data_IF_271913272560
#
_entry.id   IF_271913272560
#
_cell.length_a   1.000
_cell.length_b   1.000
_cell.length_c   1.000
_cell.angle_alpha   90.00
_cell.angle_beta   90.00
_cell.angle_gamma   90.00
#
_symmetry.space_group_name_H-M   'P 1'
#
loop_
_entity.id
_entity.type
_entity.pdbx_description
1 polymer ?
#
# COMPACT_ATOMS: atom_id res chain seq x y z
N UNK A 1 32.01 -15.55 -9.82
CA UNK A 1 30.78 -16.06 -9.54
C UNK A 1 30.24 -16.65 -8.29
N UNK A 2 29.22 -15.64 -7.95
CA UNK A 2 28.42 -15.92 -6.81
C UNK A 2 27.48 -16.74 -7.19
N UNK A 3 27.48 -18.11 -6.89
CA UNK A 3 26.50 -18.79 -7.10
C UNK A 3 24.98 -18.52 -6.48
N UNK A 4 23.98 -18.62 -7.24
CA UNK A 4 22.86 -18.25 -6.51
C UNK A 4 22.67 -19.22 -5.13
N UNK A 5 21.76 -18.32 -4.01
CA UNK A 5 21.63 -18.95 -3.13
C UNK A 5 20.89 -20.29 -3.17
N UNK A 6 21.38 -21.33 -2.52
CA UNK A 6 20.34 -22.62 -2.50
C UNK A 6 18.94 -22.39 -1.88
N UNK A 7 18.10 -22.87 -2.66
CA UNK A 7 16.60 -22.35 -2.37
C UNK A 7 16.32 -22.79 -0.86
N UNK A 8 17.17 -23.13 -0.41
CA UNK A 8 16.63 -23.72 1.28
C UNK A 8 17.04 -23.04 2.32
N UNK A 9 18.07 -21.79 1.54
CA UNK A 9 17.83 -20.09 2.77
C UNK A 9 17.10 -19.07 2.70
N UNK A 10 16.35 -19.07 0.87
CA UNK A 10 15.07 -18.03 0.98
C UNK A 10 14.42 -18.17 1.74
N UNK A 11 13.99 -17.29 2.76
CA UNK A 11 12.64 -16.81 3.69
C UNK A 11 12.04 -16.52 2.45
N UNK A 12 10.72 -17.24 1.83
CA UNK A 12 9.09 -16.58 1.60
C UNK A 12 8.09 -16.00 2.54
N UNK A 13 8.29 -14.36 1.89
CA UNK A 13 7.65 -13.82 2.96
C UNK A 13 6.10 -13.98 2.32
N UNK A 14 4.96 -13.53 2.76
CA UNK A 14 3.51 -14.05 2.79
C UNK A 14 3.17 -13.27 3.31
N UNK A 15 3.72 -12.12 3.62
CA UNK A 15 3.03 -10.72 4.67
C UNK A 15 2.97 -9.70 3.61
N UNK A 16 2.21 -8.67 4.27
CA UNK A 16 2.06 -7.24 3.25
C UNK A 16 3.25 -6.14 3.07
N UNK A 17 4.03 -6.67 2.93
CA UNK A 17 5.82 -5.72 2.97
C UNK A 17 5.95 -5.20 4.43
N UNK A 18 7.36 -5.73 4.35
CA UNK A 18 8.13 -6.28 3.19
C UNK A 18 7.87 -7.05 2.28
N UNK A 19 8.22 -7.24 0.99
CA UNK A 19 7.91 -8.10 0.18
C UNK A 19 9.33 -9.05 -0.62
N UNK A 20 9.36 -10.19 -0.95
CA UNK A 20 10.04 -10.64 -1.68
C UNK A 20 10.49 -10.08 -3.11
N UNK A 21 11.89 -9.20 -3.11
CA UNK A 21 11.95 -8.36 -3.96
C UNK A 21 12.81 -9.06 -5.35
N UNK A 22 12.47 -8.69 -6.70
CA UNK A 22 13.79 -8.87 -7.98
C UNK A 22 14.87 -8.43 -7.50
N UNK A 23 15.91 -9.32 -8.15
CA UNK A 23 17.64 -9.41 -7.47
C UNK A 23 17.82 -8.34 -8.10
N UNK A 24 17.64 -7.99 -9.56
CA UNK A 24 17.65 -6.10 -10.09
C UNK A 24 17.55 -5.36 -8.87
N UNK A 25 16.23 -5.71 -8.45
CA UNK A 25 15.89 -4.43 -7.38
C UNK A 25 16.98 -4.20 -6.02
N UNK A 26 17.35 -5.98 -5.42
CA UNK A 26 18.62 -5.80 -4.60
C UNK A 26 19.60 -5.56 -4.75
N UNK A 27 20.28 -5.56 -5.95
CA UNK A 27 21.71 -4.94 -6.84
C UNK A 27 21.80 -3.68 -6.42
N UNK A 28 20.39 -3.03 -7.13
CA UNK A 28 20.51 -1.60 -7.12
C UNK A 28 20.84 -0.75 -5.93
N UNK A 29 20.71 -1.22 -4.86
CA UNK A 29 21.08 -0.72 -3.34
C UNK A 29 22.25 -0.96 -3.40
N UNK A 30 23.43 -1.59 -3.82
CA UNK A 30 24.70 -0.88 -4.20
C UNK A 30 25.44 -0.74 -5.49
N UNK A 31 24.47 0.60 -5.49
CA UNK A 31 25.15 1.56 -6.33
C UNK A 31 26.28 2.28 -5.95
N UNK A 32 26.77 3.16 -6.55
CA UNK A 32 28.01 4.18 -5.88
C UNK A 32 27.93 4.66 -5.20
N UNK A 33 28.60 5.50 -4.05
CA UNK A 33 28.37 6.39 -3.22
C UNK A 33 27.98 8.34 -4.43
N UNK A 34 26.86 8.85 -3.69
CA UNK A 34 26.89 9.96 -4.33
C UNK A 34 26.16 11.31 -3.83
N UNK A 35 26.56 12.20 -4.49
CA UNK A 35 26.16 13.31 -4.05
C UNK A 35 24.87 13.60 -4.12
N UNK A 36 23.75 14.05 -3.28
CA UNK A 36 22.12 14.72 -3.19
C UNK A 36 22.44 15.53 -3.82
N UNK A 37 23.45 16.22 -3.72
CA UNK A 37 23.29 17.61 -4.65
C UNK A 37 23.76 17.79 -6.50
N UNK A 38 24.41 16.52 -6.54
CA UNK A 38 24.86 16.58 -8.03
C UNK A 38 23.86 16.45 -8.80
N UNK A 39 23.97 16.64 -10.38
CA UNK A 39 23.12 16.57 -11.45
C UNK A 39 22.49 15.08 -11.61
N UNK A 40 23.20 14.15 -11.23
CA UNK A 40 23.04 12.52 -11.41
C UNK A 40 21.46 12.34 -10.25
N UNK A 41 22.21 12.62 -9.11
CA UNK A 41 20.96 12.45 -8.44
C UNK A 41 19.44 13.62 -8.20
N UNK A 42 20.06 14.64 -8.67
CA UNK A 42 18.74 15.17 -8.78
C UNK A 42 17.85 14.25 -10.13
N UNK A 43 19.04 13.97 -11.06
CA UNK A 43 18.31 13.69 -12.54
C UNK A 43 17.04 12.13 -12.03
N UNK A 44 17.73 11.58 -10.86
CA UNK A 44 17.23 10.31 -10.35
C UNK A 44 15.87 10.55 -9.97
N UNK A 45 16.21 11.65 -8.78
CA UNK A 45 14.49 12.17 -8.45
C UNK A 45 13.86 12.28 -9.40
N UNK A 46 13.86 13.66 -10.54
CA UNK A 46 13.13 13.57 -11.68
C UNK A 46 12.84 12.43 -12.40
N UNK A 47 13.53 11.57 -12.55
CA UNK A 47 13.46 10.13 -13.02
C UNK A 47 12.05 9.81 -12.48
N UNK A 48 12.79 8.80 -10.86
CA UNK A 48 11.45 7.98 -10.47
C UNK A 48 10.38 9.10 -10.10
N UNK A 49 10.13 10.28 -9.99
CA UNK A 49 8.81 11.20 -9.69
C UNK A 49 8.02 11.31 -11.49
N UNK A 50 8.75 11.00 -12.58
CA UNK A 50 7.90 10.52 -13.40
C UNK A 50 7.25 8.91 -14.00
N UNK A 51 8.24 8.15 -13.33
CA UNK A 51 7.55 6.75 -13.30
C UNK A 51 6.94 6.37 -12.38
N UNK A 52 6.53 7.04 -11.26
CA UNK A 52 5.11 7.06 -10.11
C UNK A 52 4.08 7.66 -11.17
N UNK A 53 4.44 8.76 -11.23
CA UNK A 53 2.82 9.33 -12.28
C UNK A 53 2.47 8.27 -13.11
N UNK A 54 4.06 8.26 -14.10
CA UNK A 54 3.48 7.01 -14.94
C UNK A 54 3.03 5.80 -14.62
N UNK A 55 2.78 4.78 -13.74
CA UNK A 55 2.39 3.92 -12.77
C UNK A 55 0.86 4.24 -12.04
N UNK A 56 0.49 5.85 -11.88
CA UNK A 56 -0.65 5.71 -11.55
C UNK A 56 -1.32 6.43 -12.46
N UNK A 57 -0.77 6.21 -13.51
CA UNK A 57 -1.88 6.81 -14.71
C UNK A 57 -1.93 8.80 -15.08
N UNK A 58 -0.84 8.99 -14.20
CA UNK A 58 -1.45 10.54 -14.68
C UNK A 58 -0.31 11.54 -15.25
N UNK A 59 0.55 10.58 -16.23
CA UNK A 59 1.24 10.80 -16.91
C UNK A 59 2.20 12.47 -16.71
N UNK A 60 2.10 13.44 -17.74
CA UNK A 60 2.90 14.13 -17.67
C UNK A 60 1.88 15.97 -17.31
N UNK A 61 1.02 15.63 -16.90
CA UNK A 61 0.57 16.67 -15.77
C UNK A 61 0.21 16.46 -13.98
N UNK A 62 0.66 14.81 -13.97
CA UNK A 62 0.90 14.86 -12.58
C UNK A 62 2.65 14.43 -12.50
N UNK A 63 2.86 14.62 -11.19
CA UNK A 63 4.21 14.46 -10.49
C UNK A 63 4.10 13.41 -8.86
N UNK A 64 5.10 13.54 -8.42
CA UNK A 64 5.10 12.73 -7.25
C UNK A 64 6.49 13.62 -6.29
N UNK A 65 5.94 13.78 -5.05
CA UNK A 65 7.11 14.38 -4.12
C UNK A 65 7.44 12.99 -3.54
N UNK A 66 8.66 13.02 -2.82
CA UNK A 66 9.17 11.62 -2.53
C UNK A 66 9.80 11.81 -0.96
N UNK A 67 9.35 11.15 -0.33
CA UNK A 67 9.69 11.50 1.11
C UNK A 67 10.72 10.21 1.76
N UNK A 68 11.95 10.48 2.22
CA UNK A 68 12.77 9.04 3.42
C UNK A 68 11.68 8.78 3.96
N UNK A 69 11.21 7.68 4.14
CA UNK A 69 10.06 7.32 5.57
C UNK A 69 9.00 6.15 5.04
N UNK A 70 8.51 5.61 5.76
CA UNK A 70 7.48 4.63 5.14
C UNK A 70 6.11 4.99 4.82
N UNK A 71 5.25 4.41 4.23
CA UNK A 71 4.05 4.77 3.57
C UNK A 71 3.34 6.18 4.85
N UNK A 72 3.49 5.34 5.67
CA UNK A 72 2.84 6.22 7.12
C UNK A 72 3.14 8.10 6.95
N UNK A 73 4.83 8.20 6.42
CA UNK A 73 5.10 9.26 6.61
C UNK A 73 4.89 10.13 4.99
N UNK A 74 4.15 9.68 4.01
CA UNK A 74 3.73 10.08 3.10
C UNK A 74 1.80 10.27 3.32
N UNK A 75 1.28 9.27 3.51
CA UNK A 75 0.30 9.77 4.61
C UNK A 75 -0.18 10.72 5.45
N UNK A 76 1.04 11.00 6.55
CA UNK A 76 0.57 12.15 7.18
C UNK A 76 1.03 13.71 6.58
N UNK A 77 2.16 13.44 5.64
CA UNK A 77 2.56 14.57 4.50
C UNK A 77 1.25 14.99 3.99
N UNK A 78 0.37 14.15 2.86
CA UNK A 78 -0.41 14.47 2.80
C UNK A 78 -1.44 15.46 3.21
N UNK A 79 -2.52 14.29 4.87
CA UNK A 79 -3.10 14.92 5.53
C UNK A 79 -2.90 16.11 6.26
N UNK A 80 -1.34 16.43 6.69
CA UNK A 80 -1.28 17.83 7.26
C UNK A 80 -0.71 18.89 6.32
N UNK A 81 -0.62 18.46 4.90
CA UNK A 81 -0.31 20.09 4.26
C UNK A 81 -1.80 20.38 2.58
N UNK A 82 -2.64 18.97 3.12
CA UNK A 82 -3.34 19.71 1.54
C UNK A 82 -4.97 20.00 2.24
N UNK A 83 -5.22 20.01 3.65
CA UNK A 83 -6.58 20.21 4.27
C UNK A 83 -6.45 21.90 4.88
N UNK A 84 -6.83 23.10 4.10
CA UNK A 84 -6.69 24.00 4.72
C UNK A 84 -6.86 24.29 6.23
N UNK A 85 -6.98 25.48 7.03
CA UNK A 85 -7.38 25.80 8.69
C UNK A 85 -8.74 25.75 8.40
N UNK A 86 -9.44 26.19 7.64
CA UNK A 86 -10.93 26.14 7.34
C UNK A 86 -11.52 25.15 7.15
N UNK A 87 -10.77 23.72 6.63
CA UNK A 87 -11.65 22.92 5.71
C UNK A 87 -11.67 21.83 6.76
N UNK A 88 -12.27 21.05 6.08
CA UNK A 88 -12.87 19.61 7.06
C UNK A 88 -12.62 18.25 6.19
N UNK A 89 -12.02 17.04 6.80
CA UNK A 89 -11.80 16.40 6.60
C UNK A 89 -12.63 15.43 6.59
N UNK A 90 -13.44 14.10 5.50
CA UNK A 90 -14.56 13.44 6.09
C UNK A 90 -13.27 12.08 5.74
N UNK A 91 -13.33 11.04 7.18
CA UNK A 91 -12.51 9.70 6.62
C UNK A 91 -13.70 8.74 6.94
N UNK A 92 -13.64 8.25 5.43
CA UNK A 92 -14.13 6.74 5.15
C UNK A 92 -13.41 5.19 5.92
N UNK A 93 -13.86 5.08 6.78
CA UNK A 93 -13.26 4.00 7.25
C UNK A 93 -13.78 2.80 7.38
N UNK A 94 -13.50 1.48 7.08
CA UNK A 94 -13.89 0.17 7.46
C UNK A 94 -12.92 -1.10 7.65
N UNK A 95 -11.48 -0.35 8.77
CA UNK A 95 -10.08 -1.10 8.71
C UNK A 95 -9.63 -0.32 9.74
N UNK A 96 -8.53 -1.07 9.72
CA UNK A 96 -7.36 -0.14 10.85
C UNK A 96 -6.37 0.76 9.91
N UNK A 97 -6.71 0.50 8.83
CA UNK A 97 -5.90 1.86 7.79
C UNK A 97 -6.68 3.15 7.97
N UNK A 98 -7.75 2.80 7.58
CA UNK A 98 -9.35 3.94 7.51
C UNK A 98 -8.96 4.67 9.12
N UNK A 99 -8.75 3.76 9.95
CA UNK A 99 -8.61 4.39 11.26
C UNK A 99 -7.09 5.01 11.40
N UNK A 100 -6.18 4.47 11.05
CA UNK A 100 -5.00 5.39 11.03
C UNK A 100 -4.97 6.77 10.57
N UNK A 101 -5.87 6.68 8.93
CA UNK A 101 -6.12 7.82 8.73
C UNK A 101 -6.56 8.71 9.60
N UNK A 102 -7.42 8.57 10.27
CA UNK A 102 -8.65 9.54 11.32
C UNK A 102 -7.42 10.35 12.41
N UNK A 103 -6.40 9.19 12.94
CA UNK A 103 -5.55 9.11 13.91
C UNK A 103 -4.67 10.41 13.83
N UNK A 104 -4.13 10.19 12.17
CA UNK A 104 -3.15 11.82 12.02
C UNK A 104 -4.23 12.58 11.56
N UNK A 105 -5.19 13.16 11.58
CA UNK A 105 -6.47 13.82 11.22
C UNK A 105 -6.21 14.37 12.32
N UNK A 106 -6.74 14.17 13.62
CA UNK A 106 -6.31 14.39 14.92
C UNK A 106 -5.19 14.81 15.83
N UNK A 107 -4.32 14.22 15.54
CA UNK A 107 -2.91 14.60 15.79
C UNK A 107 -2.37 16.17 15.41
N UNK A 108 -3.27 16.27 14.05
CA UNK A 108 -2.66 17.64 13.26
C UNK A 108 -3.64 18.69 13.60
N UNK A 109 -4.83 18.70 14.46
CA UNK A 109 -5.93 19.18 14.98
C UNK A 109 -6.73 19.56 13.55
N UNK A 110 -7.12 18.78 13.02
CA UNK A 110 -7.27 18.94 11.47
C UNK A 110 -9.14 18.58 11.70
N UNK A 111 -9.83 19.44 11.63
CA UNK A 111 -11.54 18.96 11.53
C UNK A 111 -12.00 17.67 10.41
N UNK A 112 -12.46 17.19 11.59
CA UNK A 112 -12.54 15.73 11.04
C UNK A 112 -13.90 15.03 11.69
N UNK A 113 -14.58 14.74 10.31
CA UNK A 113 -15.79 13.85 10.44
C UNK A 113 -15.37 12.43 9.94
N UNK A 114 -15.92 11.41 10.87
CA UNK A 114 -15.86 10.17 10.59
C UNK A 114 -16.81 9.15 10.02
N UNK A 115 -16.62 8.51 8.99
CA UNK A 115 -18.02 7.31 8.52
C UNK A 115 -17.31 6.50 8.71
N UNK A 116 -17.62 5.41 9.46
CA UNK A 116 -17.50 4.27 10.05
C UNK A 116 -18.66 3.15 9.31
N UNK A 117 -17.50 2.63 8.60
CA UNK A 117 -18.77 0.95 7.81
C UNK A 117 -18.23 -0.44 8.94
N UNK A 118 -17.90 -0.15 10.01
CA UNK A 118 -17.35 -1.01 10.44
C UNK A 118 -16.41 -2.07 9.75
N UNK A 119 -15.36 -3.11 10.88
CA UNK A 119 -14.40 -3.85 10.21
C UNK A 119 -14.89 -5.10 9.66
N UNK A 120 -14.14 -4.62 7.88
CA UNK A 120 -14.51 -6.17 7.38
C UNK A 120 -15.84 -5.64 6.26
N UNK A 121 -16.44 -4.47 6.67
CA UNK A 121 -17.88 -4.12 5.70
C UNK A 121 -17.73 -2.83 4.38
N UNK A 122 -18.14 -3.23 3.54
CA UNK A 122 -17.89 -2.17 2.47
C UNK A 122 -18.35 -0.91 2.71
N UNK A 123 -17.49 0.03 2.17
CA UNK A 123 -18.11 1.31 1.78
C UNK A 123 -18.74 1.43 0.81
N UNK A 124 -19.83 2.17 0.97
CA UNK A 124 -21.14 2.69 0.29
C UNK A 124 -21.02 3.64 -0.52
N UNK A 125 -20.91 4.15 -1.78
CA UNK A 125 -20.51 5.21 -2.25
C UNK A 125 -21.88 6.35 -2.30
N UNK A 126 -23.40 5.11 -2.28
CA UNK A 126 -24.59 6.24 -1.58
C UNK A 126 -24.90 6.63 -0.57
N UNK A 127 -23.66 6.22 0.19
CA UNK A 127 -23.83 6.56 1.74
C UNK A 127 -22.75 8.25 2.22
N UNK A 128 -21.84 7.75 1.21
CA UNK A 128 -20.94 8.93 1.09
C UNK A 128 -22.03 10.05 0.54
N UNK A 129 -22.49 9.92 -0.69
CA UNK A 129 -22.83 10.86 -1.47
C UNK A 129 -24.02 11.62 -0.59
N UNK A 130 -24.60 10.59 0.19
CA UNK A 130 -25.79 11.22 1.25
C UNK A 130 -24.75 12.22 2.30
N UNK A 131 -23.78 11.93 2.73
CA UNK A 131 -23.29 12.48 3.37
C UNK A 131 -22.74 13.76 3.49
N UNK A 132 -22.16 13.43 1.78
CA UNK A 132 -22.22 14.76 1.62
C UNK A 132 -22.68 16.37 1.31
N UNK A 133 -24.09 15.67 0.85
CA UNK A 133 -25.06 16.42 0.63
C UNK A 133 -25.71 17.18 1.92
N UNK A 134 -25.87 16.29 3.21
CA UNK A 134 -25.61 16.64 4.44
C UNK A 134 -24.84 17.92 4.43
N UNK A 135 -23.83 17.34 4.15
CA UNK A 135 -22.45 17.99 5.44
C UNK A 135 -21.79 19.26 3.87
N UNK A 136 -21.85 20.07 3.51
CA UNK A 136 -21.30 20.88 3.02
C UNK A 136 -19.67 21.88 3.24
N UNK A 137 -19.92 21.74 4.83
CA UNK A 137 -18.09 21.88 5.19
C UNK A 137 -17.12 20.92 4.71
N UNK A 138 -17.57 19.71 4.21
CA UNK A 138 -16.49 19.08 3.78
C UNK A 138 -15.76 19.23 2.71
N UNK A 139 -14.78 19.66 2.74
CA UNK A 139 -13.58 19.80 1.65
C UNK A 139 -12.95 18.65 1.33
N UNK A 140 -12.55 17.45 1.71
CA UNK A 140 -11.75 16.86 1.47
C UNK A 140 -11.93 15.38 2.14
N UNK A 141 -12.10 14.39 1.08
CA UNK A 141 -12.46 12.84 1.87
C UNK A 141 -10.96 11.76 1.29
N UNK A 142 -10.83 11.26 3.03
CA UNK A 142 -9.76 10.46 2.87
C UNK A 142 -10.47 8.58 2.92
N UNK A 143 -9.87 8.15 1.85
CA UNK A 143 -10.02 6.78 1.89
C UNK A 143 -8.92 5.21 1.52
N UNK A 144 -8.50 4.44 2.07
CA UNK A 144 -8.25 3.25 2.01
C UNK A 144 -8.57 2.85 0.73
N UNK A 145 -7.71 2.11 -0.38
CA UNK A 145 -7.83 1.73 -1.45
C UNK A 145 -8.27 0.45 -1.09
N UNK A 146 -7.01 0.01 -0.63
CA UNK A 146 -6.81 -1.78 -0.49
C UNK A 146 -6.81 -1.86 1.56
N UNK A 147 -7.85 -1.93 1.90
CA UNK A 147 -7.68 -2.24 3.21
C UNK A 147 -6.92 -3.47 3.52
N UNK A 148 -5.59 -3.56 3.85
CA UNK A 148 -5.13 -4.44 4.08
C UNK A 148 -5.15 -5.27 5.58
N UNK A 149 -5.63 -4.71 6.53
CA UNK A 149 -5.99 -5.58 7.64
C UNK A 149 -7.62 -6.10 7.68
N UNK A 150 -7.88 -6.08 6.33
CA UNK A 150 -9.63 -7.13 6.08
C UNK A 150 -9.46 -7.90 4.49
N UNK A 151 -8.15 -7.24 3.82
CA UNK A 151 -7.95 -7.64 2.58
C UNK A 151 -9.04 -7.06 1.56
N UNK A 152 -9.70 -6.45 1.81
CA UNK A 152 -11.01 -5.58 0.80
C UNK A 152 -10.37 -4.21 -0.02
N UNK A 153 -10.79 -4.57 -0.99
CA UNK A 153 -11.03 -3.49 -1.85
C UNK A 153 -11.81 -2.36 -2.19
N UNK A 154 -11.94 -1.33 -1.78
CA UNK A 154 -12.63 -0.20 -1.71
C UNK A 154 -13.05 0.63 -3.03
N UNK A 155 -14.11 0.89 -3.43
CA UNK A 155 -14.77 1.00 -4.64
C UNK A 155 -14.28 2.54 -5.01
N UNK A 156 -12.99 2.81 -5.13
CA UNK A 156 -12.29 4.24 -5.33
C UNK A 156 -12.52 5.24 -6.78
N UNK A 157 -13.05 4.05 -7.44
CA UNK A 157 -13.30 4.81 -8.52
C UNK A 157 -14.99 5.37 -8.85
N UNK A 158 -16.35 4.74 -7.81
CA UNK A 158 -16.92 5.04 -7.46
C UNK A 158 -17.51 6.30 -6.59
N UNK A 159 -16.20 6.42 -5.79
CA UNK A 159 -16.06 6.97 -4.96
C UNK A 159 -15.51 8.55 -5.18
N UNK A 160 -15.01 8.37 -6.53
CA UNK A 160 -14.42 9.68 -6.81
C UNK A 160 -15.30 9.97 -8.05
N UNK A 161 -16.22 9.79 -8.29
CA UNK A 161 -17.10 10.01 -9.05
C UNK A 161 -18.07 11.23 -8.44
N UNK A 162 -18.39 10.17 -7.05
CA UNK A 162 -19.18 11.12 -5.96
C UNK A 162 -18.69 12.40 -5.85
N UNK A 163 -17.28 12.72 -5.22
CA UNK A 163 -16.82 13.74 -4.77
C UNK A 163 -16.36 14.56 -5.76
N UNK A 164 -15.83 14.26 -7.19
CA UNK A 164 -15.43 14.97 -8.08
C UNK A 164 -17.02 15.76 -8.74
N UNK A 165 -18.38 14.94 -8.31
CA UNK A 165 -19.69 15.87 -8.86
C UNK A 165 -20.02 16.32 -7.55
N UNK A 166 -19.37 16.85 -6.24
CA UNK A 166 -19.17 17.22 -5.16
C UNK A 166 -18.80 18.42 -4.75
N UNK A 167 -17.27 18.65 -5.60
CA UNK A 167 -16.69 19.59 -5.76
C UNK A 167 -15.73 19.40 -4.80
N UNK A 168 -15.30 18.12 -4.30
CA UNK A 168 -14.60 18.07 -3.40
C UNK A 168 -13.05 17.36 -3.91
N UNK A 169 -12.39 17.30 -2.66
CA UNK A 169 -11.19 16.62 -2.82
C UNK A 169 -10.65 15.58 -2.31
N UNK A 170 -10.32 14.51 -3.15
CA UNK A 170 -9.88 13.10 -3.24
C UNK A 170 -8.89 12.94 -2.93
N UNK A 171 -8.41 11.98 -1.06
CA UNK A 171 -7.25 11.39 -1.00
C UNK A 171 -7.18 9.70 -0.85
N UNK A 172 -6.88 9.11 -1.84
CA UNK A 172 -6.47 8.03 -1.81
C UNK A 172 -5.26 7.19 -1.00
N UNK A 173 -4.90 6.72 0.23
CA UNK A 173 -4.01 5.41 0.09
C UNK A 173 -4.40 4.11 -0.58
N UNK A 174 -3.26 4.53 -1.80
CA UNK A 174 -3.05 3.32 -2.34
C UNK A 174 -1.28 2.49 -1.78
N UNK A 175 -1.04 2.84 -0.79
CA UNK A 175 -0.23 2.06 -0.05
C UNK A 175 0.19 0.29 -0.51
N UNK A 176 -0.86 0.02 -0.16
CA UNK A 176 -1.14 -1.55 -0.67
C UNK A 176 -1.40 -2.26 -2.26
N UNK A 177 -2.32 -1.04 -2.79
CA UNK A 177 -2.62 -1.60 -4.25
C UNK A 177 -2.03 -1.04 -5.24
N UNK A 178 -1.42 0.31 -5.05
CA UNK A 178 -0.65 0.69 -6.45
C UNK A 178 0.29 -0.24 -6.84
N UNK A 179 0.21 -0.69 -8.32
CA UNK A 179 1.16 -1.18 -8.86
C UNK A 179 0.38 -2.51 -9.15
N UNK A 180 -0.61 -2.98 -8.08
CA UNK A 180 -1.46 -4.52 -8.47
C UNK A 180 -2.83 -4.04 -8.44
N UNK A 181 -3.23 -3.30 -8.02
CA UNK A 181 -4.72 -3.06 -8.18
C UNK A 181 -5.03 -1.96 -9.15
N UNK A 182 -6.69 -2.55 -10.14
CA UNK A 182 -6.68 -0.95 -10.62
C UNK A 182 -6.88 -0.12 -10.78
N UNK A 183 -6.54 1.21 -10.56
CA UNK A 183 -6.19 2.24 -10.04
C UNK A 183 -5.38 3.09 -10.91
N UNK A 184 -6.59 4.05 -11.58
CA UNK A 184 -6.06 5.11 -12.71
C UNK A 184 -6.15 6.85 -12.13
N UNK A 185 -5.46 7.64 -11.33
CA UNK A 185 -5.81 8.85 -11.20
C UNK A 185 -6.42 10.05 -11.50
N UNK A 186 -6.83 9.95 -12.82
CA UNK A 186 -6.87 10.75 -14.31
C UNK A 186 -8.54 10.34 -14.41
N UNK A 187 -8.91 8.75 -14.72
CA UNK A 187 -10.27 8.31 -14.88
C UNK A 187 -10.90 8.22 -13.71
N UNK A 188 -10.78 8.22 -12.31
CA UNK A 188 -10.76 7.66 -10.72
C UNK A 188 -10.83 9.05 -10.12
N UNK A 189 -10.75 10.36 -10.70
CA UNK A 189 -10.94 11.09 -10.11
C UNK A 189 -10.25 11.05 -8.83
N UNK A 190 -8.75 11.00 -8.52
CA UNK A 190 -8.49 11.09 -7.33
C UNK A 190 -7.01 12.58 -7.10
N UNK A 191 -6.85 13.25 -5.75
CA UNK A 191 -6.77 13.94 -6.30
C UNK A 191 -5.16 14.29 -5.60
N UNK A 192 -4.88 13.28 -4.67
CA UNK A 192 -4.12 12.98 -3.78
C UNK A 192 -3.62 11.36 -3.60
N UNK A 193 -2.88 10.99 -4.49
CA UNK A 193 -2.53 9.24 -4.09
C UNK A 193 -1.14 9.19 -3.37
N UNK A 194 -1.69 8.25 -2.33
CA UNK A 194 -0.34 8.04 -1.86
C UNK A 194 0.25 6.57 -1.79
N UNK A 195 1.53 5.99 -2.09
CA UNK A 195 2.06 5.46 -1.96
C UNK A 195 3.43 5.27 -1.77
N UNK A 196 3.92 3.72 -1.63
CA UNK A 196 5.13 3.21 -1.08
C UNK A 196 5.87 2.31 -2.05
N UNK A 197 7.31 2.21 -1.74
CA UNK A 197 8.30 1.46 -2.78
C UNK A 197 8.21 -0.05 -2.27
N UNK A 198 7.45 -0.71 -0.97
CA UNK A 198 8.04 -2.01 -0.55
C UNK A 198 6.73 -2.76 -0.12
N UNK A 199 5.82 -2.32 -1.17
CA UNK A 199 4.41 -3.14 -1.22
C UNK A 199 4.44 -3.52 -3.04
N UNK A 200 2.99 -3.40 -3.77
CA UNK A 200 2.71 -4.16 -5.06
C UNK A 200 4.09 -3.38 -5.83
N UNK A 201 4.62 -2.21 -5.51
CA UNK A 201 5.97 -1.93 -6.53
C UNK A 201 7.03 -2.86 -6.53
N UNK A 202 7.50 -3.43 -5.48
CA UNK A 202 8.45 -4.70 -5.37
C UNK A 202 9.20 -4.07 -4.73
N UNK A 203 9.68 -2.63 -4.29
CA UNK A 203 11.05 -2.04 -4.04
C UNK A 203 11.22 -2.37 -2.47
N UNK A 204 12.16 -1.76 -2.48
CA UNK A 204 12.79 -1.90 -0.57
C UNK A 204 11.77 -0.54 -0.12
N UNK A 205 12.10 -1.11 1.56
CA UNK A 205 11.38 -0.37 2.36
C UNK A 205 12.41 1.07 2.48
N UNK A 206 11.53 2.06 2.92
CA UNK A 206 12.18 3.45 3.49
C UNK A 206 12.29 4.61 2.51
N UNK A 207 11.02 4.61 1.24
CA UNK A 207 10.48 5.59 0.25
C UNK A 207 9.40 5.80 0.19
N UNK A 208 8.67 6.53 0.18
CA UNK A 208 6.83 6.72 -0.01
C UNK A 208 7.09 7.67 -0.80
N UNK A 209 5.66 7.87 -0.90
CA UNK A 209 5.28 9.17 -2.03
C UNK A 209 4.04 9.54 -1.97
N UNK A 210 4.11 11.31 -2.28
CA UNK A 210 2.55 11.79 -2.73
C UNK A 210 2.41 11.89 -4.30
N UNK A 211 1.59 11.31 -5.17
CA UNK A 211 1.22 11.87 -6.38
C UNK A 211 -0.08 12.55 -6.38
N UNK A 212 0.16 13.45 -7.12
CA UNK A 212 -1.11 14.60 -7.71
C UNK A 212 -0.47 15.36 -8.94
N UNK A 213 -1.77 16.20 -9.28
CA UNK A 213 -1.64 16.69 -10.22
C UNK A 213 -0.40 18.12 -10.20
N UNK A 214 0.05 18.80 -10.59
CA UNK A 214 0.98 19.47 -10.64
C UNK A 214 0.81 20.82 -10.03
N UNK A 215 -0.56 21.27 -10.46
CA UNK A 215 -1.40 22.14 -9.92
C UNK A 215 -2.10 22.22 -8.87
N UNK A 216 -2.75 20.83 -8.13
CA UNK A 216 -2.81 20.67 -7.02
C UNK A 216 -1.53 21.45 -6.06
N UNK A 217 -0.24 20.38 -6.02
CA UNK A 217 1.03 21.09 -5.72
C UNK A 217 1.17 22.57 -5.50
N UNK A 218 1.25 23.17 -6.68
CA UNK A 218 1.06 24.64 -6.38
C UNK A 218 0.29 25.29 -6.01
N UNK A 219 -1.02 24.58 -5.85
CA UNK A 219 -2.12 25.26 -5.14
C UNK A 219 -2.19 25.29 -3.25
N UNK A 220 -0.89 24.64 -3.02
CA UNK A 220 -0.58 24.68 -1.24
C UNK A 220 0.36 25.57 -0.92
N UNK A 221 0.83 26.79 -2.17
CA UNK A 221 1.79 27.86 -1.80
C UNK A 221 0.67 28.42 -0.70
N UNK A 222 -0.07 28.88 -0.40
CA UNK A 222 -0.76 29.90 0.28
C UNK A 222 -1.03 29.06 1.56
N UNK A 223 -0.82 27.90 1.79
CA UNK A 223 -1.68 26.98 3.23
C UNK A 223 -0.29 27.35 4.10
N UNK A 224 -0.49 27.80 5.25
CA UNK A 224 0.29 27.58 6.37
C UNK A 224 1.01 26.17 6.59
N UNK A 225 2.30 26.17 6.71
CA UNK A 225 2.95 24.73 7.01
C UNK A 225 2.48 24.04 8.54
N UNK A 226 1.98 22.78 8.79
CA UNK A 226 1.81 22.53 9.72
C UNK A 226 2.96 21.41 10.13
N UNK A 227 3.68 21.00 9.45
CA UNK A 227 4.75 20.62 9.99
C UNK A 227 6.33 20.96 8.85
N UNK A 228 7.17 20.85 9.02
CA UNK A 228 8.59 20.98 8.77
C UNK A 228 9.20 20.19 7.50
N UNK A 229 9.05 18.96 8.34
CA UNK A 229 9.79 17.81 7.77
C UNK A 229 8.75 17.30 6.62
N UNK A 230 7.09 17.25 6.51
CA UNK A 230 6.70 16.61 6.08
C UNK A 230 5.66 17.52 4.97
N UNK A 231 6.42 18.53 4.94
CA UNK A 231 5.83 19.88 4.08
C UNK A 231 5.99 19.25 2.65
N UNK A 232 4.15 19.28 2.17
CA UNK A 232 4.20 19.17 0.67
C UNK A 232 5.04 20.23 -0.16
N UNK A 233 3.94 21.46 0.02
CA UNK A 233 5.00 22.37 -0.90
C UNK A 233 6.33 22.52 -0.84
N UNK A 234 6.88 22.94 0.10
CA UNK A 234 8.39 22.33 0.01
C UNK A 234 8.86 21.76 -0.30
N UNK A 235 8.43 20.44 -0.02
CA UNK A 235 8.77 19.06 -0.89
C UNK A 235 8.43 19.18 -2.41
N UNK A 236 7.55 19.90 -3.09
CA UNK A 236 7.35 19.95 -4.16
C UNK A 236 8.27 21.18 -4.61
N UNK A 237 8.22 22.03 -4.35
CA UNK A 237 9.65 23.37 -4.54
C UNK A 237 10.20 22.96 -4.72
N UNK A 238 11.48 22.41 -4.09
CA UNK A 238 12.72 21.81 -3.88
C UNK A 238 12.56 20.73 -4.61
N UNK A 239 11.66 19.64 -5.33
CA UNK A 239 12.11 18.36 -5.68
C UNK A 239 11.47 18.73 -7.51
N UNK A 240 10.62 19.11 -7.16
CA UNK A 240 10.13 19.47 -8.82
C UNK A 240 10.52 20.90 -9.41
N UNK A 241 10.45 21.73 -9.10
CA UNK A 241 10.84 23.45 -9.51
C UNK A 241 12.24 23.58 -9.50
N UNK A 242 13.02 23.21 -8.03
CA UNK A 242 14.44 23.87 -8.26
C UNK A 242 15.27 22.35 -8.43
N UNK A 243 15.10 20.91 -8.46
CA UNK A 243 15.32 19.66 -9.36
C UNK A 243 16.54 19.47 -8.18
N UNK A 244 16.09 19.74 -6.19
CA UNK A 244 16.86 19.41 -5.65
C UNK A 244 16.20 18.74 -4.64
N UNK A 245 17.01 17.77 -3.99
CA UNK A 245 16.02 17.27 -2.30
C UNK A 245 16.10 18.16 -1.38
N UNK A 246 14.79 18.23 -1.01
CA UNK A 246 14.88 19.36 0.27
C UNK A 246 15.48 18.74 1.77
N UNK A 247 15.97 17.60 1.53
CA UNK A 247 16.40 16.94 2.61
C UNK A 247 17.38 16.27 2.01
N UNK A 248 18.68 15.63 3.04
CA UNK A 248 19.52 14.73 2.23
C UNK A 248 18.45 12.62 2.30
N UNK A 249 18.36 12.36 0.75
CA UNK A 249 17.62 11.22 0.52
C UNK A 249 18.48 9.89 0.95
N UNK A 250 17.47 8.88 0.64
CA UNK A 250 18.14 7.44 1.07
C UNK A 250 18.17 6.97 -0.56
N UNK A 251 19.42 7.62 -1.54
CA UNK A 251 20.06 7.43 -2.59
C UNK A 251 19.72 6.37 -3.13
N UNK A 252 20.51 5.48 -1.99
CA UNK A 252 20.37 3.59 -2.81
C UNK A 252 18.98 3.27 -2.84
N UNK A 253 18.30 3.06 -1.86
CA UNK A 253 16.93 2.94 -1.74
C UNK A 253 16.10 3.37 -2.64
N UNK A 254 16.28 4.80 -3.49
CA UNK A 254 15.98 5.54 -4.47
C UNK A 254 16.25 4.75 -6.01
N UNK A 255 17.61 4.11 -6.14
CA UNK A 255 18.09 3.30 -6.89
C UNK A 255 17.56 2.34 -7.00
N UNK A 256 17.19 1.60 -5.90
CA UNK A 256 16.60 0.40 -6.17
C UNK A 256 14.71 0.59 -6.47
N UNK A 257 14.04 1.77 -5.70
CA UNK A 257 12.94 2.01 -6.33
C UNK A 257 12.46 1.91 -7.59
N UNK A 258 13.34 3.03 -8.12
CA UNK A 258 14.02 3.53 -9.77
C UNK A 258 14.17 1.97 -10.56
N UNK A 259 14.92 1.14 -10.40
CA UNK A 259 14.78 -0.24 -10.64
C UNK A 259 13.51 -1.35 -10.56
N UNK A 260 12.88 -1.12 -9.70
CA UNK A 260 11.59 -1.39 -9.54
C UNK A 260 10.38 -0.89 -10.34
N UNK A 261 10.49 0.13 -10.31
CA UNK A 261 9.77 1.05 -11.16
C UNK A 261 9.85 0.73 -12.85
N UNK A 262 11.14 0.65 -12.83
CA UNK A 262 11.11 0.11 -14.69
C UNK A 262 10.77 -1.13 -14.71
N UNK A 263 10.78 -2.45 -13.66
CA UNK A 263 10.67 -3.62 -13.79
C UNK A 263 8.61 -3.71 -13.48
N UNK A 264 8.03 -2.48 -13.25
CA UNK A 264 6.69 -2.47 -13.00
C UNK A 264 6.07 -2.02 -14.18
N UNK A 265 6.72 -0.64 -15.15
CA UNK A 265 6.42 -0.41 -16.16
C UNK A 265 6.75 -1.34 -17.73
N UNK A 266 8.13 -2.44 -17.06
CA UNK A 266 8.58 -3.32 -18.10
C UNK A 266 7.51 -4.27 -18.12
N UNK A 267 6.93 -4.93 -17.15
CA UNK A 267 5.76 -6.05 -17.19
C UNK A 267 4.21 -5.47 -17.30
N UNK A 268 4.00 -4.02 -17.08
CA UNK A 268 2.71 -3.44 -17.20
C UNK A 268 1.77 -3.25 -15.99
N UNK A 269 1.14 -2.63 -15.04
CA UNK A 269 0.37 -2.31 -14.51
C UNK A 269 -0.53 -3.52 -14.24
N UNK A 270 -1.33 -3.69 -15.34
CA UNK A 270 -2.79 -4.47 -15.84
C UNK A 270 -2.09 -6.19 -15.73
N UNK A 271 -0.49 -6.37 -16.73
CA UNK A 271 -0.26 -8.06 -16.33
C UNK A 271 0.18 -8.32 -15.13
N UNK A 272 0.95 -7.49 -14.06
CA UNK A 272 0.99 -7.41 -12.78
C UNK A 272 0.29 -7.38 -11.56
N UNK A 273 -0.97 -6.63 -12.01
CA UNK A 273 -2.84 -6.78 -11.24
C UNK A 273 -3.07 -8.39 -11.87
N UNK A 274 -3.09 -9.10 -12.94
CA UNK A 274 -3.25 -10.32 -13.22
C UNK A 274 -2.79 -11.09 -12.54
N UNK A 275 -1.36 -11.00 -13.01
CA UNK A 275 -0.02 -11.75 -12.16
C UNK A 275 -0.82 -12.07 -10.92
N UNK A 276 -0.58 -11.18 -9.95
CA UNK A 276 -1.09 -10.99 -8.29
C UNK A 276 -2.25 -11.99 -8.28
N UNK A 277 -3.75 -11.53 -9.21
CA UNK A 277 -5.00 -12.12 -8.72
C UNK A 277 -4.85 -13.49 -9.26
N UNK A 278 -3.71 -13.94 -10.06
CA UNK A 278 -3.96 -15.59 -10.03
C UNK A 278 -3.05 -15.89 -8.96
N UNK A 279 -2.23 -15.59 -8.19
CA UNK A 279 -1.64 -16.17 -7.13
C UNK A 279 -2.42 -16.15 -6.04
N UNK A 280 -3.15 -14.76 -5.84
CA UNK A 280 -4.05 -14.81 -4.87
C UNK A 280 -5.27 -15.88 -5.30
N UNK A 281 -5.73 -16.45 -6.27
CA UNK A 281 -6.30 -17.42 -6.84
C UNK A 281 -6.42 -18.92 -6.17
N UNK A 282 -4.75 -19.28 -6.34
CA UNK A 282 -4.01 -20.05 -5.88
C UNK A 282 -3.79 -20.13 -4.36
N UNK A 283 -4.00 -19.47 -3.90
CA UNK A 283 -3.68 -19.54 -2.51
C UNK A 283 -5.42 -19.53 -2.00
N UNK A 284 -6.39 -18.85 -2.47
CA UNK A 284 -7.57 -19.11 -2.09
C UNK A 284 -8.47 -20.90 -1.88
N UNK A 285 -8.13 -21.14 -3.69
CA UNK A 285 -8.21 -22.40 -3.74
C UNK A 285 -7.79 -23.31 -3.02
N UNK A 286 -6.12 -23.37 -2.44
CA UNK A 286 -5.28 -24.01 -1.77
C UNK A 286 -6.22 -24.00 -0.07
N UNK A 287 -6.25 -22.71 0.63
CA UNK A 287 -7.59 -23.05 1.71
C UNK A 287 -8.47 -23.12 1.30
N UNK A 288 -9.42 -23.03 0.48
CA UNK A 288 -10.57 -23.41 0.40
C UNK A 288 -10.64 -24.80 0.23
N UNK A 289 -9.79 -25.65 -0.30
CA UNK A 289 -9.64 -27.65 -0.71
C UNK A 289 -8.93 -27.54 1.10
N UNK A 290 -8.61 -27.37 1.86
CA UNK A 290 -8.52 -27.54 3.25
C UNK A 290 -9.60 -27.26 4.34
N UNK A 291 -10.75 -26.75 3.84
CA UNK A 291 -11.50 -26.59 4.18
C UNK A 291 -11.69 -25.01 4.91
N UNK A 292 -10.53 -24.44 5.35
CA UNK A 292 -10.68 -23.16 5.64
C UNK A 292 -11.62 -21.73 5.06
N UNK A 293 -12.24 -21.24 5.85
CA UNK A 293 -13.07 -20.33 5.38
C UNK A 293 -12.43 -19.20 5.17
N UNK A 294 -12.48 -18.32 4.56
CA UNK A 294 -12.11 -16.92 3.95
C UNK A 294 -12.94 -15.93 4.45
N UNK A 295 -12.18 -14.48 4.57
CA UNK A 295 -12.82 -14.00 5.74
C UNK A 295 -14.15 -12.75 4.66
N UNK A 296 -13.64 -12.66 3.39
CA UNK A 296 -14.39 -11.65 2.70
C UNK A 296 -15.51 -12.53 1.46
N UNK A 297 -16.36 -12.17 0.92
CA UNK A 297 -17.29 -12.82 -0.21
C UNK A 297 -15.90 -12.04 -1.13
N UNK A 298 -16.16 -12.51 -2.61
CA UNK A 298 -15.58 -12.55 -3.36
C UNK A 298 -15.16 -11.39 -4.51
N UNK A 299 -16.33 -10.90 -4.32
CA UNK A 299 -16.44 -9.65 -4.94
C UNK A 299 -16.10 -7.88 -4.26
N UNK A 300 -15.29 -8.02 -2.78
CA UNK A 300 -14.83 -7.86 -2.17
C UNK A 300 -13.10 -7.59 -1.77
N UNK A 301 -12.56 -8.85 -2.13
CA UNK A 301 -11.37 -9.22 -2.23
C UNK A 301 -10.57 -8.78 -3.17
N UNK A 302 -9.37 -7.94 -2.51
CA UNK A 302 -8.38 -7.55 -3.41
C UNK A 302 -7.26 -8.94 -4.13
N UNK A 303 -6.46 -8.62 -5.07
CA UNK A 303 -5.98 -9.27 -5.52
C UNK A 303 -4.57 -9.72 -4.66
N UNK A 304 -4.73 -9.22 -4.14
CA UNK A 304 -2.84 -9.12 -3.33
C UNK A 304 -2.83 -9.75 -1.99
N UNK A 305 -4.01 -9.60 -1.30
CA UNK A 305 -4.00 -10.50 0.26
C UNK A 305 -5.03 -11.08 0.47
N UNK A 306 -5.11 -12.58 1.06
CA UNK A 306 -6.42 -12.85 1.41
C UNK A 306 -6.05 -13.36 3.17
N UNK A 307 -7.25 -13.23 4.09
CA UNK A 307 -7.59 -13.31 4.86
C UNK A 307 -8.46 -14.69 5.01
N UNK A 308 -7.65 -15.41 6.36
CA UNK A 308 -8.95 -16.60 6.62
C UNK A 308 -8.57 -16.68 7.92
N UNK A 309 -9.80 -17.95 8.51
CA UNK A 309 -10.35 -18.03 9.70
C UNK A 309 -9.37 -18.69 9.80
N UNK A 310 -9.29 -18.75 11.28
CA UNK A 310 -7.86 -20.12 12.28
C UNK A 310 -8.92 -20.98 12.20
N UNK A 311 -8.51 -22.91 12.36
CA UNK A 311 -9.76 -23.65 12.11
C UNK A 311 -9.42 -25.08 13.66
N UNK A 312 -10.14 -25.42 13.87
CA UNK A 312 -9.35 -26.46 15.08
C UNK A 312 -8.94 -26.29 15.71
N UNK A 313 -9.05 -25.54 16.04
CA UNK A 313 -8.53 -24.50 18.18
C UNK A 313 -7.05 -23.73 17.44
N UNK A 314 -6.75 -24.42 16.14
CA UNK A 314 -5.11 -24.06 16.15
C UNK A 314 -5.07 -21.99 16.50
N UNK A 315 -3.88 -21.81 17.46
CA UNK A 315 -3.81 -20.43 17.56
C UNK A 315 -2.99 -19.69 16.22
N UNK A 316 -2.70 -18.74 15.90
CA UNK A 316 -2.26 -17.40 14.83
C UNK A 316 -0.52 -17.71 15.09
N UNK A 317 0.14 -17.82 16.61
CA UNK A 317 1.49 -17.87 16.98
C UNK A 317 1.92 -19.60 16.76
N UNK A 318 1.17 -20.67 16.64
CA UNK A 318 1.21 -21.96 16.83
C UNK A 318 1.36 -22.32 15.13
N UNK A 319 0.39 -20.92 13.75
CA UNK A 319 0.75 -21.42 12.62
C UNK A 319 2.10 -20.11 12.28
N UNK A 320 1.74 -19.82 12.31
CA UNK A 320 3.02 -18.43 12.50
C UNK A 320 4.67 -19.62 12.82
N UNK A 321 4.61 -19.25 13.85
CA UNK A 321 6.00 -20.43 14.39
C UNK A 321 6.58 -21.50 13.83
N UNK A 322 5.39 -22.38 13.14
CA UNK A 322 5.42 -23.93 12.43
C UNK A 322 5.73 -23.80 11.20
N UNK A 323 4.86 -22.46 10.93
CA UNK A 323 5.23 -22.10 9.27
C UNK A 323 6.65 -20.99 9.15
N UNK A 324 7.30 -20.76 9.78
CA UNK A 324 8.27 -19.86 10.04
C UNK A 324 9.60 -20.22 9.80
N UNK A 325 9.54 -22.17 10.77
CA UNK A 325 10.39 -22.86 10.63
C UNK A 325 10.43 -23.49 9.48
N UNK A 326 10.09 -23.13 8.82
CA UNK A 326 10.24 -23.86 7.06
C UNK A 326 10.50 -23.33 6.30
N UNK A 327 10.47 -21.70 6.58
CA UNK A 327 10.67 -20.98 5.55
C UNK A 327 9.90 -19.85 5.05
N UNK A 328 8.49 -19.91 5.59
CA UNK A 328 7.28 -18.98 5.08
C UNK A 328 6.86 -18.04 6.70
N UNK A 329 6.88 -17.05 6.72
CA UNK A 329 6.25 -15.60 7.20
C UNK A 329 5.11 -15.18 6.74
N UNK A 330 4.27 -15.29 7.60
CA UNK A 330 2.80 -14.35 7.68
C UNK A 330 2.99 -13.64 8.40
N UNK A 331 1.64 -12.86 8.39
CA UNK A 331 1.43 -11.76 9.36
C UNK A 331 0.07 -12.13 10.33
N UNK A 332 -0.26 -11.56 11.22
CA UNK A 332 -1.28 -11.82 12.18
C UNK A 332 -1.98 -10.16 11.15
N UNK A 333 -3.38 -10.37 11.33
CA UNK A 333 -4.21 -9.24 11.52
C UNK A 333 -3.92 -8.75 12.80
N UNK A 334 -4.12 -7.01 12.90
CA UNK A 334 -3.56 -6.34 13.85
C UNK A 334 -4.85 -6.77 15.58
N UNK A 335 -6.34 -7.17 14.69
CA UNK A 335 -7.22 -8.12 15.64
C UNK A 335 -6.74 -9.54 15.98
N UNK A 336 -5.26 -10.22 16.20
CA UNK A 336 -5.33 -10.98 17.08
C UNK A 336 -6.20 -11.58 17.29
N UNK A 337 -7.43 -11.31 18.37
CA UNK A 337 -8.69 -11.53 19.03
C UNK A 337 -9.71 -12.12 18.12
N UNK A 338 -9.61 -11.89 16.77
CA UNK A 338 -10.70 -12.34 15.26
C UNK A 338 -10.47 -13.75 15.03
N UNK A 339 -9.31 -14.47 15.72
CA UNK A 339 -9.40 -15.68 14.69
C UNK A 339 -8.57 -15.93 13.68
N UNK A 340 -8.14 -14.65 12.98
CA UNK A 340 -8.41 -14.31 11.60
C UNK A 340 -6.32 -14.34 11.33
N UNK A 341 -5.91 -14.81 10.15
CA UNK A 341 -4.74 -14.70 10.07
C UNK A 341 -4.28 -14.28 8.33
N UNK A 342 -3.40 -13.68 8.07
CA UNK A 342 -3.43 -13.05 6.80
C UNK A 342 -2.44 -14.05 5.84
N UNK A 343 -2.49 -13.51 4.56
CA UNK A 343 -1.73 -14.03 3.61
C UNK A 343 -1.50 -13.44 2.53
N UNK A 344 -0.47 -12.28 2.14
CA UNK A 344 -0.45 -11.84 1.07
C UNK A 344 0.66 -12.61 0.39
N UNK A 345 0.02 -12.01 -1.42
CA UNK A 345 0.79 -12.54 -2.70
C UNK A 345 1.71 -11.35 -3.16
N UNK A 346 2.21 -10.45 -2.41
CA UNK A 346 2.89 -9.34 -2.93
C UNK A 346 4.27 -9.97 -3.15
N UNK A 347 4.77 -9.45 -4.04
CA UNK A 347 6.24 -9.90 -4.69
C UNK A 347 6.37 -10.76 -5.71
N UNK A 348 8.08 -11.14 -5.42
CA UNK A 348 8.04 -12.44 -6.54
C UNK A 348 8.06 -13.72 -5.81
N UNK A 349 6.91 -13.97 -5.71
CA UNK A 349 6.44 -15.59 -5.88
C UNK A 349 6.12 -15.99 -7.05
N UNK A 350 6.43 -17.49 -6.53
CA UNK A 350 6.28 -18.44 -7.74
C UNK A 350 5.48 -19.19 -7.34
N UNK A 351 4.50 -19.95 -8.04
CA UNK A 351 3.67 -21.62 -8.25
C UNK A 351 4.23 -22.29 -7.00
N UNK A 352 5.61 -22.77 -7.29
CA UNK A 352 6.35 -23.35 -6.23
C UNK A 352 6.59 -22.97 -5.14
N UNK A 353 6.82 -21.63 -4.53
CA UNK A 353 6.66 -20.80 -3.03
C UNK A 353 5.05 -21.13 -2.95
N UNK A 354 4.28 -21.21 -3.27
CA UNK A 354 3.16 -21.44 -2.91
C UNK A 354 2.38 -22.47 -2.79
N UNK A 355 3.02 -23.54 -3.53
CA UNK A 355 2.90 -25.42 -3.33
C UNK A 355 3.60 -25.62 -2.33
N UNK A 356 5.13 -24.71 -2.21
CA UNK A 356 5.82 -25.45 -0.89
C UNK A 356 5.07 -24.86 0.49
N UNK A 357 4.80 -23.54 0.33
CA UNK A 357 3.73 -23.08 1.69
C UNK A 357 2.91 -24.35 2.07
N UNK A 358 2.09 -24.49 1.00
CA UNK A 358 0.67 -25.63 1.78
C UNK A 358 1.37 -27.10 2.29
N UNK A 359 2.61 -27.71 1.42
CA UNK A 359 2.96 -28.26 1.70
C UNK A 359 3.69 -28.51 3.42
N UNK A 360 3.47 -27.21 3.88
CA UNK A 360 4.46 -26.89 5.04
C UNK A 360 3.02 -26.42 5.82
N UNK A 361 2.11 -25.64 5.54
CA UNK A 361 1.12 -25.59 6.17
C UNK A 361 -0.14 -26.98 6.57
N UNK A 362 0.59 -28.22 5.71
CA UNK A 362 -0.85 -29.10 6.00
C UNK A 362 0.67 -30.35 7.37
N UNK A 363 1.82 -29.67 6.99
CA UNK A 363 2.86 -30.49 8.27
C UNK A 363 2.34 -30.05 9.42
N UNK A 364 2.39 -28.54 9.70
CA UNK A 364 1.45 -27.74 10.95
C UNK A 364 0.23 -28.30 11.36
N UNK A 365 -0.54 -28.45 10.42
CA UNK A 365 -2.22 -28.47 10.61
C UNK A 365 -2.23 -30.32 11.12
N UNK A 366 -1.54 -31.04 10.63
CA UNK A 366 -1.33 -32.33 11.26
C UNK A 366 -0.51 -32.53 12.25
N UNK A 367 0.51 -31.80 12.95
CA UNK A 367 1.05 -31.68 14.16
C UNK A 367 0.13 -31.26 15.16
N UNK A 368 -0.94 -30.74 15.27
CA UNK A 368 -1.38 -29.66 15.91
C UNK A 368 -2.80 -30.76 15.88
N UNK A 369 -3.14 -31.36 14.94
CA UNK A 369 -3.94 -32.29 14.89
C UNK A 369 -3.62 -33.50 16.17
N UNK A 370 -2.60 -34.11 15.93
CA UNK A 370 -1.87 -35.20 16.78
C UNK A 370 -1.77 -34.78 18.49
N UNK A 371 -1.33 -33.46 18.18
CA UNK A 371 -1.31 -33.22 20.11
C UNK A 371 -2.64 -32.25 20.12
N UNK A 372 -3.81 -32.43 20.01
CA UNK A 372 -4.93 -31.92 20.62
C UNK A 372 -6.12 -33.33 20.74
N UNK A 373 -5.23 -34.57 20.16
CA UNK A 373 -6.05 -35.79 20.58
C UNK A 373 -5.34 -36.71 21.61
N UNK A 374 -4.11 -36.23 21.98
CA UNK A 374 -3.39 -37.10 23.14
C UNK A 374 -3.70 -36.29 24.46
N UNK A 375 -4.66 -35.26 24.38
CA UNK A 375 -5.32 -34.81 25.34
C UNK A 375 -6.98 -34.72 25.57
#
# INVERSE_FOLDING_TARGET
MTTAPDRRDRVVLLNPGPVNVHDRVRAAIASPDECHREPEAQQLLVTVAGKIAEVCGGGSSHTAVLLTGSGTAALEAVVSSVVPADGRLLVLDNGHYGERLLRIARVHGIDVDHLDFGWANPILPEAVDRFLGENPGVTHIGVVHHETSTGMLNPVRELGAVVARRGRSLIVDAISSLGAEALDVVADHVDWCVGTANKCLEGLPGISFVCAPRERFAALEPLPARTFYLDLFAGYRAQVLDRSPQFTPALQVLHALDTALDLTLEEGVTARGRRYADRAREIREGLEQRGIELLLPPRHRAGSITNAHLSGGLTYDELHDGLKERGYVIYATQAKSAGVFRLANMGQLTTADIAGFFAAFDEVLRKHQTETEEW
#
